data_IF_854487626633
#
_entry.id   IF_854487626633
#
_cell.length_a   1.000
_cell.length_b   1.000
_cell.length_c   1.000
_cell.angle_alpha   90.00
_cell.angle_beta   90.00
_cell.angle_gamma   90.00
#
_symmetry.space_group_name_H-M   'P 1'
#
loop_
_entity.id
_entity.type
_entity.pdbx_description
1 polymer ?
#
# COMPACT_ATOMS: atom_id res chain seq x y z
N UNK A 1 -14.31 20.65 -7.29
CA UNK A 1 -12.55 20.81 -7.35
C UNK A 1 -12.80 19.68 -8.68
N UNK A 2 -12.50 20.08 -9.73
CA UNK A 2 -12.88 18.89 -10.93
C UNK A 2 -11.46 17.96 -11.36
N UNK A 3 -11.42 16.92 -11.31
CA UNK A 3 -9.96 15.94 -11.71
C UNK A 3 -9.76 16.58 -12.77
N UNK A 4 -8.46 16.48 -12.61
CA UNK A 4 -7.77 16.77 -13.98
C UNK A 4 -7.63 15.08 -15.30
N UNK A 5 -8.28 15.19 -15.32
CA UNK A 5 -8.19 14.24 -17.07
C UNK A 5 -6.55 13.92 -17.34
N UNK A 6 -6.52 12.38 -17.44
CA UNK A 6 -5.17 11.82 -17.45
C UNK A 6 -5.09 11.89 -19.11
N UNK A 7 -4.46 13.42 -19.28
CA UNK A 7 -3.27 13.69 -20.35
C UNK A 7 -2.14 13.62 -19.84
N UNK A 8 -1.14 13.31 -20.70
CA UNK A 8 0.36 13.34 -20.12
C UNK A 8 1.11 13.77 -19.38
N UNK A 9 0.66 14.78 -19.27
CA UNK A 9 1.51 15.54 -17.63
C UNK A 9 0.67 15.10 -16.45
N UNK A 10 -0.68 14.04 -16.46
CA UNK A 10 -0.25 14.12 -15.11
C UNK A 10 1.15 13.12 -14.55
N UNK A 11 1.24 12.01 -15.33
CA UNK A 11 2.21 11.65 -15.37
C UNK A 11 3.44 11.94 -14.60
N UNK A 12 3.78 13.48 -15.22
CA UNK A 12 5.41 14.03 -15.05
C UNK A 12 5.04 15.01 -13.45
N UNK A 13 3.37 15.42 -13.28
CA UNK A 13 3.61 16.41 -12.18
C UNK A 13 3.79 15.20 -10.84
N UNK A 14 2.67 13.51 -11.02
CA UNK A 14 2.75 12.82 -10.23
C UNK A 14 4.32 12.13 -9.93
N UNK A 15 5.12 12.17 -11.10
CA UNK A 15 6.83 11.87 -11.05
C UNK A 15 7.54 12.96 -10.03
N UNK A 16 7.29 14.32 -10.15
CA UNK A 16 7.92 15.38 -9.39
C UNK A 16 7.47 15.50 -8.21
N UNK A 17 5.73 15.28 -7.70
CA UNK A 17 5.58 15.36 -5.96
C UNK A 17 5.97 13.77 -5.28
N UNK A 18 6.15 12.60 -6.26
CA UNK A 18 6.15 11.82 -5.43
C UNK A 18 7.62 11.28 -5.12
N UNK A 19 8.55 11.70 -6.12
CA UNK A 19 9.96 11.72 -5.91
C UNK A 19 10.73 11.27 -4.71
N UNK A 20 10.00 11.89 -3.57
CA UNK A 20 10.96 12.08 -2.09
C UNK A 20 10.12 11.90 -1.30
N UNK A 21 9.60 10.86 -0.12
CA UNK A 21 8.61 10.42 0.78
C UNK A 21 9.22 11.42 1.56
N UNK A 22 10.30 11.62 1.92
CA UNK A 22 11.26 12.50 2.55
C UNK A 22 10.49 14.19 2.41
N UNK A 23 10.38 14.33 1.61
CA UNK A 23 9.89 15.96 1.62
C UNK A 23 8.72 15.84 2.01
N UNK A 24 7.72 15.39 1.56
CA UNK A 24 5.81 15.49 1.80
C UNK A 24 5.93 15.22 3.74
N UNK A 25 6.77 14.25 3.75
CA UNK A 25 6.77 13.40 5.46
C UNK A 25 7.01 14.82 6.32
N UNK A 26 8.39 15.42 6.11
CA UNK A 26 8.73 16.78 7.19
C UNK A 26 7.46 17.90 7.12
N UNK A 27 6.83 17.73 5.94
CA UNK A 27 5.44 18.99 5.82
C UNK A 27 4.47 18.45 6.38
N UNK A 28 3.71 17.30 6.26
CA UNK A 28 3.33 16.57 6.93
C UNK A 28 2.92 16.35 8.31
N UNK A 29 4.27 16.38 8.99
CA UNK A 29 4.16 15.85 10.64
C UNK A 29 4.20 17.00 11.67
N UNK A 30 3.30 17.87 11.47
CA UNK A 30 3.67 19.36 11.67
C UNK A 30 2.80 19.48 13.34
N UNK A 31 2.45 18.26 14.01
CA UNK A 31 1.73 18.75 15.00
C UNK A 31 2.21 17.55 16.25
N UNK A 32 2.76 18.44 17.17
CA UNK A 32 3.15 16.66 18.46
C UNK A 32 4.45 16.89 18.37
N UNK A 33 4.96 15.74 19.21
CA UNK A 33 6.09 15.50 19.66
C UNK A 33 7.53 14.90 17.82
N UNK A 34 6.60 14.43 17.36
CA UNK A 34 6.97 14.32 15.84
C UNK A 34 7.41 15.33 14.85
N UNK A 35 6.72 16.16 15.40
CA UNK A 35 6.85 18.14 14.31
C UNK A 35 8.03 18.40 15.03
N UNK A 36 8.26 18.24 16.57
CA UNK A 36 9.89 18.51 16.84
C UNK A 36 11.03 18.03 17.03
N UNK A 37 11.14 16.53 16.55
CA UNK A 37 11.63 15.68 15.65
C UNK A 37 11.95 15.83 14.07
N UNK A 38 10.94 16.08 13.93
CA UNK A 38 11.56 16.68 12.15
C UNK A 38 12.38 17.65 12.14
N UNK A 39 12.19 18.58 13.02
CA UNK A 39 13.16 19.77 13.38
C UNK A 39 14.38 19.38 13.69
N UNK A 40 15.03 18.40 14.70
CA UNK A 40 16.13 18.24 14.97
C UNK A 40 17.02 17.51 13.98
N UNK A 41 18.27 17.69 14.20
CA UNK A 41 19.58 17.06 13.16
C UNK A 41 19.00 16.18 12.52
N UNK A 42 19.92 15.53 12.10
CA UNK A 42 20.02 14.26 11.19
C UNK A 42 20.41 13.19 11.85
N UNK A 43 20.89 13.41 13.07
CA UNK A 43 21.64 12.75 13.82
C UNK A 43 20.72 12.36 14.80
N UNK A 44 19.94 13.00 15.72
CA UNK A 44 18.67 13.12 16.34
C UNK A 44 17.70 12.20 16.00
N UNK A 45 17.59 12.99 14.40
CA UNK A 45 16.17 11.70 13.98
C UNK A 45 16.63 10.08 13.49
N UNK A 46 18.13 9.89 13.41
CA UNK A 46 17.83 9.11 13.29
C UNK A 46 18.10 7.85 14.46
N UNK A 47 18.66 8.72 15.76
CA UNK A 47 18.66 8.20 16.78
C UNK A 47 17.57 7.65 17.87
N UNK A 48 16.66 8.56 17.18
CA UNK A 48 14.61 8.46 17.71
C UNK A 48 14.06 7.36 17.00
N UNK A 49 14.51 7.42 15.21
CA UNK A 49 13.88 6.47 14.23
C UNK A 49 14.51 5.07 14.53
N UNK A 50 15.73 5.05 15.35
CA UNK A 50 16.41 3.79 15.69
C UNK A 50 15.88 3.05 16.99
N UNK A 51 15.75 3.79 17.79
CA UNK A 51 15.30 3.82 19.19
C UNK A 51 13.73 3.02 19.01
N UNK A 52 12.82 3.73 18.00
CA UNK A 52 11.46 3.43 17.90
C UNK A 52 11.63 2.47 17.27
N UNK A 53 12.56 1.52 16.08
CA UNK A 53 12.33 0.50 15.36
C UNK A 53 12.62 -0.65 16.68
N UNK A 54 14.05 -0.55 16.79
CA UNK A 54 14.70 -1.43 17.80
C UNK A 54 13.43 -1.93 18.46
N UNK A 55 13.12 -0.60 19.72
CA UNK A 55 12.47 -0.93 20.72
C UNK A 55 11.47 -1.51 20.36
N UNK A 56 10.21 -1.44 19.36
CA UNK A 56 9.09 -2.34 19.08
C UNK A 56 9.25 -3.62 18.58
N UNK A 57 10.59 -3.81 17.74
CA UNK A 57 10.90 -5.35 17.20
C UNK A 57 11.60 -5.96 18.80
N UNK A 58 12.09 -5.21 19.69
CA UNK A 58 12.62 -6.08 20.76
C UNK A 58 11.34 -6.45 21.48
N UNK A 59 9.91 -5.28 21.61
CA UNK A 59 8.90 -5.76 22.38
C UNK A 59 8.07 -7.27 21.60
N UNK A 60 8.59 -7.28 20.43
CA UNK A 60 7.31 -8.53 19.69
C UNK A 60 8.54 -9.44 20.43
N UNK A 61 10.24 -9.72 19.96
CA UNK A 61 10.63 -10.80 20.73
C UNK A 61 10.35 -10.92 22.05
N UNK A 62 10.39 -9.97 23.06
CA UNK A 62 9.57 -10.31 24.66
C UNK A 62 8.75 -11.30 24.49
N UNK A 63 7.42 -10.22 23.88
CA UNK A 63 6.25 -11.15 23.81
C UNK A 63 6.33 -12.14 23.46
N UNK A 64 6.88 -13.04 22.23
CA UNK A 64 6.80 -14.05 21.52
C UNK A 64 7.63 -15.53 22.66
N UNK A 65 8.76 -14.56 23.15
CA UNK A 65 9.45 -15.51 24.47
C UNK A 65 7.95 -15.65 25.39
N UNK A 66 7.24 -14.75 26.04
CA UNK A 66 6.37 -14.52 27.05
C UNK A 66 5.47 -15.91 26.27
N UNK A 67 5.11 -15.74 25.16
CA UNK A 67 4.01 -16.93 24.43
C UNK A 67 4.62 -18.24 24.63
N UNK A 68 5.94 -18.42 23.96
CA UNK A 68 6.77 -19.79 23.93
C UNK A 68 6.56 -20.27 25.23
N UNK A 69 7.02 -19.42 26.47
CA UNK A 69 7.00 -19.85 28.12
C UNK A 69 5.63 -19.81 28.67
N UNK A 70 4.34 -19.38 28.16
CA UNK A 70 3.17 -19.61 28.82
C UNK A 70 2.50 -20.16 27.87
N UNK A 71 2.97 -21.08 26.73
CA UNK A 71 2.23 -21.52 25.68
C UNK A 71 2.09 -23.29 26.28
N UNK A 72 3.00 -23.50 27.36
CA UNK A 72 2.99 -24.83 28.58
C UNK A 72 3.93 -26.18 27.69
N UNK A 73 4.15 -26.75 28.80
CA UNK A 73 5.01 -27.60 28.96
C UNK A 73 6.62 -27.89 28.14
N UNK A 74 7.37 -27.15 28.26
CA UNK A 74 8.96 -27.58 28.66
C UNK A 74 9.86 -26.10 29.28
N UNK A 75 10.92 -27.22 29.97
CA UNK A 75 12.62 -25.95 30.22
C UNK A 75 12.81 -25.66 28.77
N UNK A 76 11.77 -24.98 28.08
CA UNK A 76 12.72 -24.60 27.06
C UNK A 76 14.17 -23.75 27.82
N UNK A 77 15.12 -24.41 27.18
CA UNK A 77 16.51 -23.84 27.58
C UNK A 77 16.81 -22.33 27.04
N UNK A 78 17.29 -21.71 27.10
CA UNK A 78 17.95 -20.47 26.72
C UNK A 78 18.52 -20.75 24.86
N UNK A 79 19.01 -21.93 24.55
CA UNK A 79 19.83 -22.02 23.44
C UNK A 79 18.40 -22.75 22.23
N UNK A 80 17.44 -23.31 22.96
CA UNK A 80 16.16 -23.73 22.37
C UNK A 80 15.71 -22.66 22.19
N UNK A 81 15.42 -21.57 22.82
CA UNK A 81 14.43 -19.98 22.77
C UNK A 81 15.57 -19.49 21.68
N UNK A 82 17.00 -19.56 21.80
CA UNK A 82 17.83 -18.73 20.98
C UNK A 82 17.50 -19.47 19.49
N UNK A 83 17.38 -20.67 19.32
CA UNK A 83 17.13 -21.24 17.85
C UNK A 83 16.16 -21.02 17.28
N UNK A 84 14.61 -21.18 17.88
CA UNK A 84 13.36 -20.59 17.68
C UNK A 84 13.72 -18.98 17.36
N UNK A 85 14.51 -17.97 18.07
CA UNK A 85 14.24 -16.43 17.60
C UNK A 85 15.26 -16.33 16.53
N UNK A 86 16.40 -17.36 16.19
CA UNK A 86 16.88 -17.23 14.75
C UNK A 86 16.37 -17.58 13.71
N UNK A 87 15.27 -18.36 14.30
CA UNK A 87 14.38 -19.17 13.22
C UNK A 87 12.57 -17.63 12.77
N UNK A 88 12.33 -16.96 13.56
CA UNK A 88 11.78 -16.09 13.64
C UNK A 88 11.98 -15.20 12.72
N UNK A 89 10.64 -14.52 12.41
CA UNK A 89 10.44 -13.47 11.76
C UNK A 89 11.58 -12.08 12.25
N UNK A 90 11.14 -11.92 13.22
CA UNK A 90 11.95 -10.94 14.61
C UNK A 90 13.45 -10.90 13.74
N UNK A 91 14.01 -12.03 13.82
CA UNK A 91 15.28 -12.12 13.58
C UNK A 91 16.11 -11.95 12.35
N UNK A 92 15.06 -12.28 11.30
CA UNK A 92 15.35 -12.10 10.20
C UNK A 92 14.73 -11.43 9.46
N UNK A 93 14.21 -10.13 9.49
CA UNK A 93 13.59 -9.30 9.27
C UNK A 93 13.14 -7.82 10.25
N UNK A 94 12.55 -7.94 11.05
CA UNK A 94 12.49 -6.83 11.87
C UNK A 94 13.17 -6.34 12.64
N UNK A 95 14.35 -6.93 13.13
CA UNK A 95 15.58 -6.67 13.70
C UNK A 95 16.88 -6.47 12.68
N UNK A 96 17.04 -6.76 11.83
CA UNK A 96 17.92 -6.36 10.49
C UNK A 96 17.54 -5.53 10.13
N UNK A 97 16.32 -4.89 9.80
CA UNK A 97 15.65 -3.46 9.12
C UNK A 97 16.01 -2.60 10.32
N UNK A 98 15.65 -2.23 11.86
CA UNK A 98 15.61 -1.85 12.99
C UNK A 98 17.42 -1.45 12.91
N UNK A 99 17.96 -2.50 12.91
CA UNK A 99 19.53 -2.13 12.88
C UNK A 99 20.30 -1.30 11.80
N UNK A 100 20.27 -1.68 10.85
CA UNK A 100 20.76 -1.33 9.49
C UNK A 100 19.86 0.37 10.08
N UNK A 101 18.72 0.92 9.87
CA UNK A 101 17.82 2.18 9.87
C UNK A 101 19.18 2.58 11.72
N UNK A 102 19.55 2.11 12.53
CA UNK A 102 20.51 2.51 13.60
C UNK A 102 21.58 2.89 12.64
N UNK A 103 22.09 2.27 11.90
CA UNK A 103 23.75 2.39 11.65
C UNK A 103 23.75 3.63 10.44
N UNK A 104 22.46 4.30 9.84
CA UNK A 104 22.20 4.52 8.70
C UNK A 104 22.80 3.57 7.35
N UNK A 105 22.38 2.46 7.20
CA UNK A 105 23.03 1.92 5.88
C UNK A 105 22.03 1.30 5.54
N UNK A 106 21.21 0.72 4.25
CA UNK A 106 20.81 0.56 3.85
C UNK A 106 19.94 -0.99 4.38
N UNK A 107 18.68 -1.10 4.14
CA UNK A 107 18.78 -2.62 4.74
C UNK A 107 19.26 -3.61 3.62
N UNK A 108 19.98 -5.04 4.48
CA UNK A 108 20.84 -5.56 3.86
C UNK A 108 20.35 -6.81 2.53
N UNK A 109 19.88 -6.74 1.43
CA UNK A 109 19.20 -7.52 0.50
C UNK A 109 19.96 -8.88 0.47
N UNK A 110 20.96 -9.22 1.56
CA UNK A 110 21.24 -10.82 1.55
C UNK A 110 22.00 -10.68 2.53
N UNK A 111 21.56 -11.43 3.88
CA UNK A 111 21.85 -11.46 5.27
C UNK A 111 23.10 -11.95 4.98
N UNK A 112 23.19 -12.78 4.44
CA UNK A 112 24.49 -13.80 4.30
C UNK A 112 25.93 -12.78 4.02
N UNK A 113 25.42 -11.75 3.88
CA UNK A 113 26.38 -10.67 3.33
C UNK A 113 26.85 -9.86 3.95
N UNK A 114 25.87 -9.59 5.21
CA UNK A 114 25.72 -8.49 6.48
C UNK A 114 25.78 -8.73 7.53
N UNK A 115 27.44 -9.15 7.67
CA UNK A 115 27.97 -9.87 8.82
C UNK A 115 28.16 -8.78 10.02
N UNK A 116 27.90 -7.46 9.79
CA UNK A 116 28.06 -6.37 11.14
C UNK A 116 26.81 -6.41 11.23
N UNK A 117 25.72 -6.31 10.56
CA UNK A 117 24.15 -6.63 10.93
C UNK A 117 23.23 -7.94 11.83
N UNK A 118 24.40 -8.60 11.11
CA UNK A 118 23.95 -10.32 11.82
C UNK A 118 24.59 -9.97 13.16
N UNK A 119 25.53 -10.06 13.30
CA UNK A 119 26.10 -9.87 14.47
C UNK A 119 25.75 -9.07 15.76
N UNK A 120 25.22 -7.72 14.97
CA UNK A 120 23.90 -7.19 15.92
C UNK A 120 22.83 -7.64 16.37
N UNK A 121 22.73 -8.20 15.37
CA UNK A 121 21.05 -8.70 15.51
C UNK A 121 21.51 -10.33 16.96
N UNK A 122 22.20 -10.72 16.87
CA UNK A 122 22.54 -11.83 17.16
C UNK A 122 22.57 -11.31 18.81
N UNK A 123 23.99 -10.41 19.06
CA UNK A 123 23.93 -9.75 20.19
C UNK A 123 23.01 -9.28 20.82
N UNK A 124 21.99 -8.21 20.29
CA UNK A 124 20.58 -8.20 20.65
C UNK A 124 19.70 -9.25 21.39
N UNK A 125 19.63 -10.45 20.63
CA UNK A 125 18.55 -11.53 21.05
C UNK A 125 19.38 -12.05 21.85
N UNK A 126 20.87 -12.33 22.44
CA UNK A 126 21.06 -13.07 23.82
C UNK A 126 21.43 -11.94 25.01
N UNK A 127 21.57 -10.95 24.64
CA UNK A 127 21.50 -9.94 25.44
C UNK A 127 19.80 -9.48 26.04
N UNK A 128 18.97 -9.74 25.24
CA UNK A 128 17.35 -9.52 25.53
C UNK A 128 17.19 -10.88 26.46
N UNK A 129 17.60 -11.97 25.84
CA UNK A 129 17.67 -13.36 26.78
C UNK A 129 17.99 -13.25 28.07
N UNK A 130 19.38 -12.61 27.97
CA UNK A 130 20.53 -12.38 29.75
C UNK A 130 19.61 -11.87 30.52
N UNK A 131 19.29 -10.65 30.06
CA UNK A 131 17.85 -9.63 30.69
C UNK A 131 17.06 -9.99 31.35
N UNK A 132 16.61 -11.04 30.53
CA UNK A 132 14.99 -11.90 30.77
C UNK A 132 15.81 -12.75 32.14
N UNK A 133 16.66 -13.05 31.84
CA UNK A 133 17.24 -14.16 32.97
C UNK A 133 17.31 -13.44 34.22
N UNK A 134 17.78 -12.56 34.15
CA UNK A 134 18.24 -11.46 35.41
C UNK A 134 17.15 -11.36 36.21
N UNK A 135 15.78 -10.96 35.56
CA UNK A 135 14.58 -10.51 35.87
C UNK A 135 14.53 -8.76 35.45
N UNK A 136 15.31 -7.90 34.78
CA UNK A 136 15.46 -6.94 33.75
C UNK A 136 14.53 -7.08 33.23
N UNK A 137 13.95 -5.41 33.49
CA UNK A 137 12.80 -4.78 32.63
C UNK A 137 13.33 -4.53 31.08
N UNK A 138 13.29 -5.47 30.19
CA UNK A 138 14.39 -5.30 28.84
C UNK A 138 13.58 -4.18 28.12
N UNK A 139 12.19 -3.56 28.66
CA UNK A 139 11.51 -2.51 28.50
C UNK A 139 11.69 -0.88 28.66
N UNK A 140 12.40 -1.22 30.06
CA UNK A 140 12.44 0.35 30.55
C UNK A 140 13.44 0.79 29.41
N UNK A 141 13.49 2.39 29.46
CA UNK A 141 14.08 3.06 28.48
C UNK A 141 15.94 3.15 28.99
N UNK A 142 16.07 2.75 30.18
CA UNK A 142 17.26 2.56 30.46
C UNK A 142 18.08 1.50 30.43
N UNK A 143 17.63 -0.03 30.87
CA UNK A 143 17.57 -1.11 30.67
C UNK A 143 18.07 -1.20 28.71
N UNK A 144 17.28 -0.93 28.15
CA UNK A 144 16.95 -0.99 26.53
C UNK A 144 18.09 -0.14 25.92
N UNK A 145 18.34 1.02 26.54
CA UNK A 145 19.58 1.97 26.10
C UNK A 145 21.12 1.55 26.34
N UNK A 146 20.98 0.90 27.60
CA UNK A 146 22.23 -0.08 27.69
C UNK A 146 22.69 -1.21 27.25
N UNK A 147 21.57 -2.04 26.65
CA UNK A 147 21.16 -2.93 25.83
C UNK A 147 22.05 -2.65 24.44
N UNK A 148 21.19 -1.80 23.66
CA UNK A 148 21.51 -1.42 22.60
C UNK A 148 22.62 -0.75 22.32
N UNK A 149 23.30 -0.37 23.25
CA UNK A 149 24.77 0.67 23.28
C UNK A 149 25.87 -1.16 23.50
N UNK A 150 25.59 -1.84 24.41
CA UNK A 150 26.53 -2.95 24.43
C UNK A 150 26.01 -3.45 23.42
N UNK A 151 24.90 -4.00 22.35
CA UNK A 151 25.03 -4.27 21.49
C UNK A 151 25.44 -4.04 19.82
N UNK A 152 26.73 -2.85 20.41
CA UNK A 152 26.95 -1.90 19.08
C UNK A 152 25.82 -1.00 18.60
N UNK A 153 25.10 -0.08 19.23
CA UNK A 153 24.16 0.27 18.56
C UNK A 153 24.51 1.27 19.06
N UNK A 154 25.62 2.74 18.84
CA UNK A 154 25.13 3.79 19.77
C UNK A 154 24.39 4.67 19.40
N UNK A 155 24.06 5.12 18.41
CA UNK A 155 22.62 6.09 17.42
C UNK A 155 21.39 6.03 18.79
N UNK A 156 20.91 5.46 19.79
CA UNK A 156 20.11 5.21 20.73
C UNK A 156 20.85 5.82 22.38
N UNK A 157 22.25 5.33 22.23
CA UNK A 157 23.07 5.94 23.61
C UNK A 157 23.45 7.53 23.42
N UNK A 158 23.73 7.92 22.30
CA UNK A 158 24.39 8.99 21.52
C UNK A 158 23.16 10.45 21.98
N UNK A 159 22.11 9.83 22.42
CA UNK A 159 20.90 10.62 22.11
C UNK A 159 20.91 11.82 23.45
N UNK A 160 20.64 12.70 23.84
CA UNK A 160 20.90 13.98 24.57
C UNK A 160 19.30 13.70 25.48
N UNK A 161 19.57 14.21 26.92
CA UNK A 161 18.45 13.52 27.93
C UNK A 161 17.05 14.02 27.55
N UNK A 162 16.94 15.24 26.71
CA UNK A 162 15.86 15.55 26.54
C UNK A 162 15.57 14.75 25.00
N UNK A 163 15.89 13.99 24.36
CA UNK A 163 15.73 13.57 23.28
C UNK A 163 15.52 11.80 23.93
N UNK A 164 16.03 11.48 25.22
CA UNK A 164 15.98 10.60 25.29
C UNK A 164 14.14 10.51 26.17
N UNK A 165 14.01 11.47 26.49
CA UNK A 165 12.71 11.45 27.33
C UNK A 165 11.53 11.45 26.16
N UNK A 166 12.17 12.36 25.07
CA UNK A 166 10.87 12.38 23.45
C UNK A 166 11.04 10.74 23.40
N UNK A 167 12.27 9.86 23.31
CA UNK A 167 12.27 8.61 22.87
C UNK A 167 10.97 8.12 23.61
N UNK A 168 11.10 8.21 24.76
CA UNK A 168 10.15 7.60 25.75
C UNK A 168 8.94 7.48 25.95
N UNK A 169 8.54 8.96 25.64
CA UNK A 169 6.80 9.08 24.92
C UNK A 169 6.37 8.24 23.86
N UNK A 170 7.68 8.41 22.99
CA UNK A 170 7.35 7.64 21.80
C UNK A 170 7.33 5.98 21.77
N UNK A 171 8.07 5.46 22.93
CA UNK A 171 7.78 4.13 23.15
C UNK A 171 6.44 3.79 24.00
N UNK A 172 6.49 4.52 25.37
CA UNK A 172 4.76 4.53 25.83
C UNK A 172 3.81 4.63 25.24
N UNK A 173 3.51 5.89 23.61
CA UNK A 173 2.76 5.66 23.06
C UNK A 173 2.36 4.24 22.16
N UNK A 174 3.00 3.59 22.12
CA UNK A 174 3.32 1.98 21.21
C UNK A 174 3.98 2.14 20.42
N UNK A 175 3.75 1.32 19.17
CA UNK A 175 3.58 1.49 17.84
C UNK A 175 3.27 2.47 16.54
N UNK A 176 3.93 3.23 16.32
CA UNK A 176 2.70 4.10 15.58
C UNK A 176 2.30 3.33 14.33
N UNK A 177 0.88 4.14 13.44
CA UNK A 177 0.75 3.34 13.12
C UNK A 177 1.64 3.51 11.58
N UNK A 178 2.29 5.03 11.53
CA UNK A 178 3.21 4.67 10.60
C UNK A 178 4.48 4.48 10.60
N UNK A 179 4.73 3.41 11.32
CA UNK A 179 5.76 2.55 11.64
C UNK A 179 5.33 1.07 11.46
N UNK A 180 4.14 1.06 11.48
CA UNK A 180 3.49 -0.43 10.94
C UNK A 180 3.79 -0.64 9.59
N UNK A 181 2.91 0.42 9.15
CA UNK A 181 3.09 0.69 7.57
C UNK A 181 4.18 0.58 6.87
N UNK A 182 5.20 1.60 7.67
CA UNK A 182 6.82 1.18 6.95
C UNK A 182 7.75 -0.12 6.65
N UNK A 183 7.15 -0.89 8.39
CA UNK A 183 7.26 -2.15 8.24
C UNK A 183 7.33 -3.42 7.00
N UNK A 184 5.87 -3.15 6.50
CA UNK A 184 5.21 -3.53 6.18
C UNK A 184 5.96 -3.29 4.58
N UNK A 185 6.30 -2.34 4.18
CA UNK A 185 6.96 -1.84 3.14
C UNK A 185 8.08 -2.04 2.97
N UNK A 186 9.07 -2.06 4.05
CA UNK A 186 10.04 -2.85 4.04
C UNK A 186 10.05 -4.52 3.49
N UNK A 187 9.47 -5.39 4.10
CA UNK A 187 9.44 -6.70 3.85
C UNK A 187 8.71 -6.82 2.18
N UNK A 188 7.56 -5.68 1.69
CA UNK A 188 7.60 -5.92 0.60
C UNK A 188 8.77 -6.01 -0.23
N UNK A 189 9.72 -4.81 -0.41
CA UNK A 189 11.25 -4.53 -0.80
C UNK A 189 11.95 -6.02 -0.25
N UNK A 190 11.60 -6.61 0.48
CA UNK A 190 12.73 -7.98 1.00
C UNK A 190 11.77 -8.96 -0.29
N UNK A 191 10.58 -9.14 0.12
CA UNK A 191 10.05 -10.23 -0.99
C UNK A 191 10.49 -10.06 -2.25
N UNK A 192 10.50 -8.81 -2.95
CA UNK A 192 10.75 -8.36 -4.22
C UNK A 192 12.29 -8.67 -4.70
N UNK A 193 13.45 -8.53 -3.83
CA UNK A 193 14.44 -9.06 -3.49
C UNK A 193 14.71 -10.49 -3.86
N UNK A 194 13.99 -11.24 -2.89
CA UNK A 194 13.51 -12.40 -2.89
C UNK A 194 13.40 -13.32 -4.26
N UNK A 195 12.30 -12.39 -4.84
CA UNK A 195 11.88 -12.98 -6.24
C UNK A 195 12.59 -12.77 -7.30
N UNK A 196 13.79 -11.72 -7.13
CA UNK A 196 14.76 -11.22 -8.29
C UNK A 196 15.79 -11.97 -8.34
N UNK A 197 16.35 -12.51 -6.77
CA UNK A 197 17.52 -13.63 -6.22
C UNK A 197 17.08 -14.97 -7.56
N UNK A 198 15.66 -15.43 -6.84
CA UNK A 198 15.09 -16.82 -8.02
C UNK A 198 15.35 -16.55 -9.15
N UNK A 199 14.41 -15.35 -10.02
CA UNK A 199 15.36 -15.17 -11.34
C UNK A 199 14.81 -13.67 -11.51
N UNK A 200 16.05 -13.48 -11.78
CA UNK A 200 16.92 -11.50 -11.88
C UNK A 200 15.78 -11.05 -13.17
N UNK A 201 15.04 -12.10 -14.20
CA UNK A 201 14.25 -11.51 -15.03
C UNK A 201 12.51 -11.90 -14.97
N UNK A 202 11.99 -12.29 -13.51
CA UNK A 202 10.96 -11.88 -13.09
C UNK A 202 10.35 -10.93 -13.87
N UNK A 203 9.14 -10.44 -13.85
CA UNK A 203 8.39 -9.96 -14.84
C UNK A 203 7.98 -8.81 -13.58
N UNK A 204 7.30 -7.32 -14.15
CA UNK A 204 6.79 -6.60 -13.62
C UNK A 204 5.84 -7.15 -12.59
N UNK A 205 4.35 -7.03 -13.62
CA UNK A 205 3.70 -7.62 -13.60
C UNK A 205 3.77 -8.80 -12.74
N UNK A 206 4.42 -9.86 -12.77
CA UNK A 206 4.42 -11.05 -11.76
C UNK A 206 4.50 -10.48 -10.14
N UNK A 207 5.60 -9.74 -9.99
CA UNK A 207 5.79 -8.80 -8.96
C UNK A 207 4.72 -8.01 -8.60
N UNK A 208 4.43 -7.60 -8.94
CA UNK A 208 2.73 -6.93 -8.48
C UNK A 208 2.11 -7.92 -8.44
N UNK A 209 1.30 -9.26 -9.05
CA UNK A 209 0.93 -9.88 -9.03
C UNK A 209 1.15 -10.78 -7.26
N UNK A 210 2.05 -10.74 -7.32
CA UNK A 210 2.69 -11.44 -6.31
C UNK A 210 2.61 -10.85 -4.65
N UNK A 211 2.81 -9.43 -5.00
CA UNK A 211 2.52 -8.83 -3.69
C UNK A 211 1.10 -8.92 -3.75
N UNK A 212 0.79 -8.25 -4.64
CA UNK A 212 -0.87 -8.16 -4.55
C UNK A 212 -1.83 -9.42 -3.96
N UNK A 213 -1.33 -10.41 -4.14
CA UNK A 213 -2.00 -11.55 -3.43
C UNK A 213 -0.99 -12.46 -2.15
N UNK A 214 -0.38 -11.25 -1.87
CA UNK A 214 0.35 -11.53 0.29
C UNK A 214 -0.45 -11.35 1.03
N UNK A 215 -0.37 -11.75 2.31
CA UNK A 215 -1.02 -11.39 3.32
C UNK A 215 -0.05 -10.20 3.59
N UNK A 216 0.79 -9.34 3.30
CA UNK A 216 1.75 -8.39 3.29
C UNK A 216 0.47 -7.39 2.90
N UNK A 217 -0.71 -7.39 1.74
CA UNK A 217 -1.68 -6.28 1.39
C UNK A 217 -2.60 -6.72 1.51
N UNK A 218 -2.97 -7.81 1.87
CA UNK A 218 -4.71 -8.62 2.03
C UNK A 218 -4.64 -8.12 3.42
N UNK A 219 -4.08 -8.45 3.99
CA UNK A 219 -4.25 -8.64 5.72
C UNK A 219 -3.62 -7.58 6.85
N UNK A 220 -2.54 -7.47 6.59
CA UNK A 220 -1.71 -6.74 7.37
C UNK A 220 -1.86 -5.34 7.16
N UNK A 221 -1.62 -4.70 5.96
CA UNK A 221 -1.82 -3.12 5.84
C UNK A 221 -2.90 -3.03 6.06
N UNK A 222 -4.11 -3.39 5.88
CA UNK A 222 -5.18 -3.15 6.18
C UNK A 222 -5.35 -3.02 7.84
N UNK A 223 -4.63 -3.97 8.55
CA UNK A 223 -4.50 -4.07 9.98
C UNK A 223 -4.09 -2.48 10.73
N UNK A 224 -2.72 -2.31 9.74
CA UNK A 224 -1.81 -1.24 10.05
C UNK A 224 -1.99 -0.01 9.97
N UNK A 225 -3.08 0.49 8.68
CA UNK A 225 -3.64 1.24 8.41
C UNK A 225 -5.54 1.61 9.25
N UNK A 226 -5.79 0.88 9.66
CA UNK A 226 -6.74 0.99 11.09
C UNK A 226 -6.60 1.38 12.09
N UNK A 227 -4.94 1.25 12.40
CA UNK A 227 -4.55 1.73 13.72
C UNK A 227 -4.23 3.45 13.31
N UNK A 228 -4.50 3.93 12.03
CA UNK A 228 -4.33 5.20 11.74
C UNK A 228 -5.26 6.28 11.78
N UNK A 229 -6.34 6.08 11.69
CA UNK A 229 -7.47 7.15 12.75
C UNK A 229 -7.79 6.61 13.71
N UNK A 230 -8.72 7.55 14.65
CA UNK A 230 -9.46 7.62 15.91
C UNK A 230 -10.55 6.61 14.95
N UNK A 231 -10.70 5.57 16.40
CA UNK A 231 -12.17 4.65 16.27
C UNK A 231 -13.30 5.59 16.05
N UNK A 232 -13.31 6.96 16.65
CA UNK A 232 -14.78 7.88 16.39
C UNK A 232 -14.60 8.92 15.53
N UNK A 233 -13.64 9.09 14.69
CA UNK A 233 -14.03 9.77 13.60
C UNK A 233 -15.01 10.19 12.40
N UNK A 234 -15.76 11.26 12.31
CA UNK A 234 -16.45 11.38 11.78
C UNK A 234 -16.38 10.83 9.75
N UNK A 235 -14.99 10.72 9.62
CA UNK A 235 -14.48 10.77 8.48
C UNK A 235 -13.60 9.60 8.44
N UNK A 236 -13.23 8.88 9.49
CA UNK A 236 -12.71 7.36 9.62
C UNK A 236 -12.39 6.72 7.97
N UNK A 237 -13.78 6.78 7.67
CA UNK A 237 -13.70 6.17 6.32
C UNK A 237 -13.04 6.61 4.92
N UNK A 238 -13.26 7.43 5.14
CA UNK A 238 -12.21 8.64 3.80
C UNK A 238 -10.79 8.48 4.27
N UNK A 239 -10.50 8.62 5.46
CA UNK A 239 -8.81 8.84 5.64
C UNK A 239 -8.68 7.84 5.48
N UNK A 240 -9.02 6.64 6.26
CA UNK A 240 -8.92 5.19 5.65
C UNK A 240 -8.36 4.65 4.35
N UNK A 241 -9.35 5.26 3.02
CA UNK A 241 -9.29 4.80 2.07
C UNK A 241 -8.19 5.85 1.13
N UNK A 242 -7.83 7.25 1.71
CA UNK A 242 -7.38 7.99 1.40
C UNK A 242 -5.87 7.42 1.68
N UNK A 243 -4.99 7.12 3.13
CA UNK A 243 -4.33 6.44 3.46
C UNK A 243 -3.67 5.00 2.60
N UNK A 244 -4.77 4.35 2.46
CA UNK A 244 -4.29 3.04 1.76
C UNK A 244 -4.24 3.53 0.40
N UNK A 245 -4.52 4.01 -0.69
CA UNK A 245 -4.20 4.98 -1.61
C UNK A 245 -2.71 5.72 -1.95
N UNK A 246 -2.59 6.04 -0.67
CA UNK A 246 -1.16 6.51 -0.79
C UNK A 246 -0.47 5.67 -0.24
N UNK A 247 -0.74 4.57 0.48
CA UNK A 247 0.49 3.46 1.01
C UNK A 247 0.77 2.33 -0.71
N UNK A 248 -0.33 2.14 -1.22
CA UNK A 248 -0.50 1.79 -2.52
C UNK A 248 0.29 2.23 -3.51
N UNK A 249 0.23 3.66 -3.78
CA UNK A 249 1.44 4.50 -4.96
C UNK A 249 2.69 4.23 -4.37
N UNK A 250 2.65 4.36 -3.15
CA UNK A 250 4.65 4.15 -2.05
C UNK A 250 5.11 2.54 -2.70
N UNK A 251 3.95 1.59 -2.62
CA UNK A 251 4.13 -0.16 -2.95
C UNK A 251 4.71 0.08 -4.36
N UNK A 252 3.39 0.23 -5.19
CA UNK A 252 3.60 0.87 -6.80
C UNK A 252 5.05 1.20 -7.12
N UNK A 253 5.64 2.28 -6.47
CA UNK A 253 6.96 2.89 -6.44
C UNK A 253 8.31 1.95 -6.28
N UNK A 254 7.86 1.51 -5.13
CA UNK A 254 8.92 0.28 -4.96
C UNK A 254 9.40 -0.82 -5.91
N UNK A 255 7.82 -1.13 -6.40
CA UNK A 255 8.27 -2.48 -7.65
C UNK A 255 8.69 -1.67 -8.61
N UNK A 256 8.10 -0.05 -9.38
CA UNK A 256 8.49 0.12 -10.21
C UNK A 256 9.82 0.20 -10.27
N UNK A 257 10.40 0.53 -9.01
CA UNK A 257 12.14 0.79 -8.91
C UNK A 257 12.92 -0.52 -8.99
N UNK A 258 12.69 -1.52 -9.10
CA UNK A 258 12.93 -3.07 -9.56
C UNK A 258 12.86 -3.09 -10.84
N UNK A 259 13.02 -2.00 -11.65
CA UNK A 259 13.25 -1.90 -13.30
C UNK A 259 13.54 -0.40 -13.90
N UNK A 260 14.27 -0.03 -14.85
CA UNK A 260 14.48 0.67 -15.29
C UNK A 260 14.47 0.92 -16.95
N UNK A 261 13.86 1.77 -17.39
CA UNK A 261 13.52 2.13 -18.60
C UNK A 261 12.94 0.62 -19.22
N UNK A 262 11.96 -0.65 -18.70
CA UNK A 262 11.58 -1.95 -19.21
C UNK A 262 12.63 -2.78 -18.69
N UNK A 263 13.52 -2.74 -18.36
CA UNK A 263 14.58 -3.62 -18.08
C UNK A 263 14.86 -3.91 -16.13
N UNK A 264 14.97 -4.87 -16.03
CA UNK A 264 14.98 -5.80 -14.36
C UNK A 264 16.38 -4.96 -14.59
N UNK A 265 16.09 -4.11 -12.98
CA UNK A 265 17.78 -3.51 -12.36
C UNK A 265 18.24 -4.53 -11.62
N UNK A 266 19.43 -4.45 -11.25
CA UNK A 266 20.25 -5.50 -10.30
C UNK A 266 19.59 -5.20 -8.99
N UNK A 267 19.87 -6.20 -8.09
CA UNK A 267 19.79 -6.50 -6.34
C UNK A 267 20.16 -4.96 -6.03
N UNK A 268 21.83 -4.71 -5.95
CA UNK A 268 22.43 -3.81 -5.33
C UNK A 268 22.11 -2.30 -6.18
N UNK A 269 22.01 -2.35 -7.36
CA UNK A 269 20.80 -0.87 -7.95
C UNK A 269 19.99 -0.26 -7.46
N UNK A 270 18.85 -1.38 -6.92
CA UNK A 270 17.68 -1.76 -6.56
C UNK A 270 17.35 -0.88 -5.17
N UNK A 271 18.28 -1.53 -4.38
CA UNK A 271 19.00 -0.80 -2.91
C UNK A 271 19.12 0.69 -2.78
N UNK A 272 19.85 0.87 -3.63
CA UNK A 272 20.67 2.27 -3.61
C UNK A 272 19.10 3.06 -4.21
N UNK A 273 18.01 2.67 -5.02
CA UNK A 273 17.72 3.41 -5.63
C UNK A 273 16.37 3.30 -4.41
N UNK A 274 15.90 2.59 -3.53
CA UNK A 274 15.00 2.49 -2.58
C UNK A 274 15.53 3.05 -1.30
N UNK A 275 16.60 3.70 -1.01
CA UNK A 275 17.08 4.42 0.25
C UNK A 275 17.18 5.46 -0.48
N UNK A 276 17.30 6.10 -1.79
CA UNK A 276 17.02 7.26 -2.14
C UNK A 276 15.68 7.51 -1.96
N UNK A 277 14.39 7.15 -1.78
CA UNK A 277 12.81 7.20 -1.97
C UNK A 277 12.62 7.38 -0.83
N UNK A 278 13.24 7.55 0.63
CA UNK A 278 13.05 7.89 1.70
C UNK A 278 12.26 7.41 2.58
N UNK A 279 11.78 6.41 2.59
CA UNK A 279 10.29 5.58 2.84
C UNK A 279 10.99 5.56 4.81
N UNK A 280 12.05 5.89 5.53
CA UNK A 280 12.02 6.08 6.59
C UNK A 280 11.24 7.57 7.56
N UNK A 281 11.05 8.17 6.40
CA UNK A 281 9.91 9.35 6.64
C UNK A 281 8.82 9.00 7.09
N UNK A 282 7.74 7.79 6.82
CA UNK A 282 6.66 7.16 7.54
C UNK A 282 6.81 6.79 8.33
N UNK A 283 8.03 5.89 8.90
CA UNK A 283 7.94 5.52 10.18
C UNK A 283 7.82 6.80 11.08
N UNK A 284 7.85 8.37 10.96
CA UNK A 284 7.41 9.35 11.83
C UNK A 284 6.39 9.69 11.39
N UNK A 285 4.88 9.44 10.97
CA UNK A 285 3.53 9.67 10.55
C UNK A 285 2.95 8.71 11.94
N UNK A 286 1.92 9.89 12.50
CA UNK A 286 1.19 9.29 13.28
C UNK A 286 -0.59 9.20 12.61
N UNK A 287 -1.41 9.21 13.11
CA UNK A 287 -2.72 8.73 12.52
C UNK A 287 -3.01 10.35 11.51
N UNK A 288 -2.57 11.86 11.78
CA UNK A 288 -2.91 12.83 11.53
C UNK A 288 -1.27 13.24 9.91
N UNK A 289 -0.46 12.80 10.11
CA UNK A 289 0.90 12.76 9.11
C UNK A 289 0.39 12.16 8.34
N UNK A 290 0.13 10.77 8.43
CA UNK A 290 -0.39 9.65 7.30
C UNK A 290 -1.85 10.68 5.99
N UNK A 291 -2.73 11.59 7.54
CA UNK A 291 -4.04 11.80 6.56
C UNK A 291 -3.50 13.11 5.79
N UNK A 292 -2.78 13.71 6.38
CA UNK A 292 -1.82 14.92 5.45
C UNK A 292 -0.99 14.67 4.09
N UNK A 293 -0.14 13.33 4.56
CA UNK A 293 0.73 12.86 3.27
C UNK A 293 -0.74 12.85 2.36
N UNK A 294 -1.73 11.74 2.59
CA UNK A 294 -2.79 11.19 1.63
C UNK A 294 -3.58 12.71 1.32
N UNK A 295 -3.73 13.56 2.16
CA UNK A 295 -4.10 14.99 1.25
C UNK A 295 -3.50 15.73 -0.01
N UNK A 296 -1.51 15.69 0.45
CA UNK A 296 -0.51 16.02 -0.89
C UNK A 296 -0.67 14.98 -2.06
N UNK A 297 -0.95 13.67 -1.21
CA UNK A 297 -0.81 12.81 -2.95
C UNK A 297 -1.92 12.41 -3.09
N UNK A 298 -3.31 12.12 -2.67
CA UNK A 298 -4.67 12.03 -3.33
C UNK A 298 -5.24 13.02 -4.08
N UNK A 299 -5.08 14.25 -3.27
CA UNK A 299 -5.71 15.67 -3.82
C UNK A 299 -5.31 16.09 -5.82
N UNK A 300 -4.24 15.42 -6.14
CA UNK A 300 -4.30 15.28 -7.69
C UNK A 300 -4.46 13.69 -8.11
N UNK A 301 -4.89 13.13 -7.44
CA UNK A 301 -5.19 11.43 -7.96
C UNK A 301 -6.48 11.08 -8.37
N UNK A 302 -6.53 11.18 -9.74
CA UNK A 302 -8.10 10.70 -10.30
C UNK A 302 -7.38 9.44 -11.08
N UNK A 303 -6.72 8.28 -10.92
CA UNK A 303 -6.66 7.09 -11.35
C UNK A 303 -6.40 6.09 -11.01
N UNK A 304 -7.17 4.41 -10.85
CA UNK A 304 -7.02 3.49 -10.39
C UNK A 304 -5.80 2.96 -9.73
N UNK A 305 -5.22 3.25 -8.01
CA UNK A 305 -4.80 2.32 -7.71
C UNK A 305 -5.00 1.20 -7.69
N UNK A 306 -4.48 0.29 -8.70
CA UNK A 306 -4.59 -0.93 -8.93
C UNK A 306 -4.18 -2.47 -7.43
N UNK A 307 -3.43 -1.47 -6.48
CA UNK A 307 -4.44 -1.63 -5.22
C UNK A 307 -5.11 -1.06 -4.48
N UNK A 308 -6.45 -1.54 -4.45
CA UNK A 308 -7.44 -0.83 -3.39
C UNK A 308 -7.36 -1.77 -2.50
N UNK A 309 -7.22 -1.67 -1.23
CA UNK A 309 -7.43 -2.56 -0.31
C UNK A 309 -9.15 -3.62 -0.19
N UNK A 310 -9.31 -3.79 0.64
CA UNK A 310 -10.03 -4.89 1.04
C UNK A 310 -11.58 -4.15 0.39
N UNK A 311 -12.30 -4.57 -0.55
CA UNK A 311 -13.02 -3.73 -1.16
C UNK A 311 -14.69 -3.63 -0.55
N UNK A 312 -15.41 -3.09 0.57
CA UNK A 312 -16.37 -3.16 1.07
C UNK A 312 -17.72 -2.99 -0.24
N UNK A 313 -18.45 -3.62 0.59
CA UNK A 313 -20.01 -3.96 -0.25
C UNK A 313 -20.22 -1.95 -0.52
N UNK A 314 -21.14 -2.39 -1.61
CA UNK A 314 -22.08 -1.12 -1.71
C UNK A 314 -21.85 -0.64 -3.19
N UNK A 315 -22.32 0.44 -3.76
CA UNK A 315 -22.88 1.53 -5.04
C UNK A 315 -20.90 1.33 -5.58
N UNK A 316 -21.08 0.56 -6.97
CA UNK A 316 -20.21 0.32 -7.81
C UNK A 316 -19.19 1.57 -8.47
N UNK A 317 -19.80 3.49 -8.13
CA UNK A 317 -19.10 4.14 -8.36
C UNK A 317 -18.16 4.94 -6.97
N UNK A 318 -18.66 4.10 -5.37
CA UNK A 318 -18.13 3.95 -4.52
C UNK A 318 -16.74 3.08 -4.05
N UNK A 319 -17.40 1.71 -4.63
CA UNK A 319 -16.71 0.77 -4.13
C UNK A 319 -15.28 0.79 -5.38
N UNK A 320 -15.69 0.58 -6.63
CA UNK A 320 -15.09 0.41 -8.07
C UNK A 320 -14.59 1.66 -8.77
N UNK A 321 -15.04 2.64 -8.09
CA UNK A 321 -14.54 3.74 -8.96
C UNK A 321 -15.28 4.08 -10.69
N UNK A 322 -16.75 3.42 -10.80
CA UNK A 322 -17.73 3.26 -11.87
C UNK A 322 -17.74 4.99 -12.43
N UNK A 323 -16.87 4.88 -13.00
CA UNK A 323 -17.58 6.52 -14.30
C UNK A 323 -18.18 6.65 -15.30
N UNK A 324 -18.30 7.35 -15.56
CA UNK A 324 -18.89 7.62 -16.68
C UNK A 324 -18.48 9.19 -17.56
N UNK A 325 -17.79 8.90 -19.00
CA UNK A 325 -17.64 10.29 -19.39
C UNK A 325 -18.43 10.42 -20.51
N UNK A 326 -18.38 11.75 -20.87
CA UNK A 326 -19.62 12.49 -21.83
C UNK A 326 -20.49 11.81 -21.98
N UNK A 327 -21.70 11.52 -22.57
CA UNK A 327 -23.39 11.47 -22.77
C UNK A 327 -23.48 10.00 -23.21
N UNK A 328 -23.13 9.10 -23.63
CA UNK A 328 -23.76 8.18 -24.49
C UNK A 328 -23.85 6.58 -23.12
N UNK A 329 -22.96 7.00 -22.00
CA UNK A 329 -23.35 6.39 -20.54
C UNK A 329 -24.12 6.45 -19.45
N UNK A 330 -23.90 8.52 -19.43
CA UNK A 330 -24.41 9.30 -18.47
C UNK A 330 -25.98 8.36 -18.16
N UNK A 331 -25.96 8.67 -17.13
CA UNK A 331 -27.23 7.13 -15.68
C UNK A 331 -26.50 6.19 -15.25
N UNK A 332 -25.54 5.47 -16.25
CA UNK A 332 -24.87 4.21 -15.94
C UNK A 332 -24.57 4.13 -14.28
N UNK A 333 -25.32 2.74 -13.43
CA UNK A 333 -24.73 2.67 -12.25
C UNK A 333 -24.73 1.26 -11.69
N UNK A 334 -24.20 1.04 -10.54
CA UNK A 334 -23.73 -0.38 -10.19
C UNK A 334 -23.86 -0.82 -8.97
N UNK A 335 -23.81 -2.19 -8.51
CA UNK A 335 -23.27 -2.57 -6.42
C UNK A 335 -22.07 -3.54 -6.99
N UNK A 336 -21.50 -3.37 -5.90
CA UNK A 336 -20.53 -5.13 -6.28
C UNK A 336 -20.67 -5.30 -4.31
N UNK A 337 -20.40 -6.28 -4.24
CA UNK A 337 -20.43 -7.58 -3.09
C UNK A 337 -19.41 -8.03 -2.90
N UNK A 338 -18.69 -8.52 -2.20
CA UNK A 338 -17.54 -9.25 -1.72
C UNK A 338 -17.77 -10.60 -1.63
N UNK A 339 -19.22 -11.00 -1.14
CA UNK A 339 -19.64 -12.33 -1.66
C UNK A 339 -20.89 -12.65 -1.89
N UNK A 340 -21.08 -13.36 -3.75
CA UNK A 340 -21.81 -13.27 -4.22
C UNK A 340 -21.51 -14.86 -5.00
N UNK A 341 -21.74 -14.85 -6.15
CA UNK A 341 -21.80 -15.59 -6.88
C UNK A 341 -20.57 -15.78 -8.32
N UNK A 342 -19.25 -15.14 -8.11
CA UNK A 342 -18.61 -15.02 -9.14
C UNK A 342 -18.45 -14.10 -9.94
N UNK A 343 -19.61 -13.38 -10.52
CA UNK A 343 -20.22 -13.01 -12.34
C UNK A 343 -20.20 -11.64 -11.99
N UNK A 344 -19.53 -11.44 -13.12
CA UNK A 344 -19.87 -9.97 -13.68
C UNK A 344 -21.01 -8.96 -14.67
N UNK A 345 -22.23 -9.28 -14.22
CA UNK A 345 -23.60 -9.32 -15.04
C UNK A 345 -23.77 -7.66 -15.12
N UNK A 346 -24.08 -7.53 -16.34
CA UNK A 346 -24.15 -5.93 -17.11
C UNK A 346 -25.40 -6.25 -17.72
N UNK A 347 -26.11 -5.41 -17.23
CA UNK A 347 -28.11 -5.09 -18.22
C UNK A 347 -27.57 -3.85 -19.27
N UNK A 348 -27.45 -4.14 -20.31
CA UNK A 348 -27.61 -2.88 -21.29
C UNK A 348 -28.44 -2.52 -21.07
N UNK A 349 -29.31 -1.09 -20.87
CA UNK A 349 -30.63 -0.56 -21.39
C UNK A 349 -30.32 0.67 -22.39
N UNK A 350 -30.63 0.60 -23.95
CA UNK A 350 -30.55 1.47 -24.67
C UNK A 350 -31.77 2.11 -24.73
N UNK A 351 -31.49 3.38 -24.61
CA UNK A 351 -32.53 4.62 -24.90
C UNK A 351 -31.95 5.48 -26.27
N UNK A 352 -31.05 4.91 -26.39
CA UNK A 352 -30.35 4.97 -27.97
C UNK A 352 -31.41 5.14 -29.01
N UNK A 353 -31.56 5.66 -30.31
CA UNK A 353 -32.14 5.74 -31.24
C UNK A 353 -32.05 4.66 -32.65
N UNK A 354 -30.83 4.17 -32.47
CA UNK A 354 -30.16 3.55 -33.20
C UNK A 354 -30.03 2.11 -32.61
N UNK A 355 -29.38 0.97 -33.23
CA UNK A 355 -28.46 0.19 -33.15
C UNK A 355 -27.16 0.34 -32.84
N UNK A 356 -27.02 -0.25 -31.73
CA UNK A 356 -25.12 -0.17 -31.12
C UNK A 356 -24.66 -1.32 -31.14
N UNK A 357 -23.11 -0.89 -30.82
CA UNK A 357 -22.17 -2.18 -30.49
C UNK A 357 -21.56 -1.60 -28.97
N UNK A 358 -21.45 -2.09 -28.44
CA UNK A 358 -20.96 -1.93 -27.26
C UNK A 358 -19.68 -2.69 -27.24
N UNK A 359 -18.50 -2.41 -27.46
CA UNK A 359 -17.33 -2.92 -27.04
C UNK A 359 -16.72 -2.57 -25.48
N UNK A 360 -16.55 -4.05 -25.27
CA UNK A 360 -16.11 -4.11 -23.49
C UNK A 360 -14.30 -4.41 -23.80
N UNK A 361 -13.87 -3.58 -23.15
CA UNK A 361 -12.38 -3.63 -23.18
C UNK A 361 -12.14 -3.64 -21.53
N UNK A 362 -10.93 -5.22 -21.52
CA UNK A 362 -10.64 -4.87 -20.47
C UNK A 362 -8.83 -5.55 -20.41
N UNK A 363 -8.23 -4.45 -19.34
CA UNK A 363 -6.71 -4.04 -19.57
C UNK A 363 -6.88 -3.24 -20.60
N UNK A 364 -7.66 -2.68 -21.18
CA UNK A 364 -7.38 -2.26 -22.37
C UNK A 364 -7.11 -2.83 -23.89
N UNK A 365 -7.68 -4.17 -23.70
CA UNK A 365 -6.97 -5.37 -24.79
C UNK A 365 -9.11 -5.51 -25.04
N UNK A 366 -9.28 -5.67 -26.48
CA UNK A 366 -10.64 -6.10 -26.65
C UNK A 366 -11.13 -7.12 -26.38
N UNK A 367 -12.38 -7.18 -25.44
CA UNK A 367 -12.26 -8.41 -24.55
C UNK A 367 -14.05 -8.96 -25.51
N UNK A 368 -14.68 -8.33 -25.45
CA UNK A 368 -16.38 -8.41 -26.30
C UNK A 368 -16.89 -7.61 -27.38
N UNK A 369 -18.28 -7.96 -28.15
CA UNK A 369 -18.72 -6.77 -28.86
C UNK A 369 -19.66 -7.50 -28.32
N UNK A 370 -21.04 -6.52 -27.68
CA UNK A 370 -21.85 -6.60 -27.37
C UNK A 370 -22.99 -5.80 -28.63
N UNK A 371 -24.02 -6.64 -29.31
CA UNK A 371 -24.74 -5.66 -30.06
C UNK A 371 -26.19 -5.95 -28.93
N UNK A 372 -26.43 -4.61 -29.11
CA UNK A 372 -27.35 -3.42 -28.51
C UNK A 372 -28.79 -3.04 -29.66
N UNK A 373 -29.35 -3.53 -29.12
CA UNK A 373 -30.71 -2.58 -30.53
C UNK A 373 -31.61 -1.66 -30.09
N UNK A 374 -31.79 -0.90 -30.53
CA UNK A 374 -32.77 0.51 -30.54
C UNK A 374 -33.77 0.07 -29.53
N UNK A 375 -33.62 1.02 -27.93
CA UNK A 375 -35.21 0.75 -27.04
C UNK A 375 -34.56 -0.94 -26.34
N UNK A 376 -33.64 -1.54 -27.06
CA UNK A 376 -33.60 -3.08 -26.25
C UNK A 376 -33.30 -3.06 -24.92
N UNK A 377 -33.03 -4.07 -24.09
CA UNK A 377 -32.44 -3.91 -23.51
C UNK A 377 -31.77 -5.85 -23.15
N UNK A 378 -29.92 -5.95 -22.91
CA UNK A 378 -29.40 -6.88 -23.12
C UNK A 378 -28.84 -7.04 -22.34
N UNK A 379 -28.84 -8.13 -21.77
CA UNK A 379 -27.83 -8.72 -20.82
C UNK A 379 -26.98 -9.87 -21.24
N UNK A 380 -25.72 -9.52 -20.10
CA UNK A 380 -24.30 -9.86 -20.41
C UNK A 380 -23.66 -10.10 -19.22
N UNK A 381 -22.97 -11.74 -19.24
CA UNK A 381 -22.37 -12.07 -17.67
C UNK A 381 -20.99 -12.59 -18.54
N UNK A 382 -20.44 -12.68 -16.98
CA UNK A 382 -19.12 -13.46 -17.47
C UNK A 382 -18.45 -13.67 -15.67
N UNK A 383 -17.58 -14.74 -15.71
CA UNK A 383 -17.13 -15.00 -14.46
C UNK A 383 -16.19 -13.91 -14.44
N UNK A 384 -15.69 -13.47 -13.26
CA UNK A 384 -14.91 -12.74 -12.40
C UNK A 384 -13.67 -12.92 -12.92
N UNK A 385 -13.25 -14.08 -12.71
CA UNK A 385 -11.97 -15.16 -13.13
C UNK A 385 -11.48 -14.59 -14.48
N UNK A 386 -12.38 -14.14 -15.17
CA UNK A 386 -11.84 -14.01 -16.87
C UNK A 386 -11.71 -11.98 -17.06
N UNK A 387 -12.02 -11.32 -15.78
CA UNK A 387 -11.71 -9.80 -15.92
C UNK A 387 -11.44 -9.38 -14.99
N UNK A 388 -11.19 -9.89 -13.74
CA UNK A 388 -10.52 -9.76 -12.30
C UNK A 388 -9.04 -8.87 -12.22
N UNK A 389 -8.82 -8.46 -11.78
CA UNK A 389 -7.33 -7.03 -11.56
C UNK A 389 -7.13 -6.45 -12.88
N UNK A 390 -8.25 -6.12 -13.72
CA UNK A 390 -8.25 -5.29 -14.50
C UNK A 390 -9.07 -3.98 -14.85
N UNK A 391 -8.89 -3.09 -15.35
CA UNK A 391 -9.78 -2.40 -15.45
C UNK A 391 -11.06 -2.80 -16.36
N UNK A 392 -12.39 -2.72 -16.64
CA UNK A 392 -13.17 -2.60 -17.44
C UNK A 392 -13.65 -1.37 -18.23
N UNK A 393 -13.25 -1.00 -19.66
CA UNK A 393 -13.95 -0.34 -20.00
C UNK A 393 -15.03 0.03 -21.18
N UNK A 394 -15.93 0.41 -21.44
CA UNK A 394 -16.59 0.40 -22.64
C UNK A 394 -16.99 1.72 -23.33
N UNK A 395 -16.95 1.15 -24.57
CA UNK A 395 -17.56 2.20 -25.51
C UNK A 395 -18.37 1.78 -26.00
N UNK A 396 -19.31 2.61 -26.59
CA UNK A 396 -20.00 2.36 -28.09
C UNK A 396 -19.88 2.78 -29.41
N UNK A 397 -19.99 2.01 -30.33
CA UNK A 397 -19.34 2.27 -31.70
C UNK A 397 -21.04 1.98 -32.73
N UNK A 398 -20.85 2.66 -33.48
CA UNK A 398 -22.29 2.71 -34.59
C UNK A 398 -21.31 3.20 -35.64
N UNK A 399 -21.76 3.05 -36.89
CA UNK A 399 -21.09 3.76 -38.25
C UNK A 399 -21.75 4.73 -38.38
N UNK A 400 -20.16 6.17 -38.64
CA UNK A 400 -20.88 7.13 -38.66
C UNK A 400 -21.45 7.53 -40.51
N UNK A 401 -22.07 8.76 -40.53
CA UNK A 401 -22.48 9.10 -41.63
C UNK A 401 -21.55 8.61 -43.01
N UNK A 402 -19.93 8.84 -42.95
CA UNK A 402 -19.54 8.54 -43.79
C UNK A 402 -18.91 6.99 -43.70
N UNK A 403 -19.97 5.87 -42.97
CA UNK A 403 -19.42 4.37 -43.44
C UNK A 403 -17.86 4.72 -42.10
N UNK A 404 -17.16 5.60 -41.83
CA UNK A 404 -16.08 5.31 -40.81
C UNK A 404 -16.41 5.04 -39.32
N UNK A 405 -16.04 4.01 -38.52
CA UNK A 405 -16.26 3.70 -37.64
C UNK A 405 -15.52 4.67 -36.31
N UNK A 406 -16.80 4.90 -35.39
CA UNK A 406 -16.48 6.15 -34.47
C UNK A 406 -16.55 5.89 -33.18
N UNK A 407 -15.93 5.66 -32.21
CA UNK A 407 -16.25 5.77 -30.89
C UNK A 407 -16.92 7.18 -30.31
N UNK A 408 -16.88 7.78 -31.04
CA UNK A 408 -17.61 9.03 -30.53
C UNK A 408 -19.04 9.25 -29.32
N UNK A 409 -18.70 9.91 -28.59
CA UNK A 409 -20.31 10.18 -27.78
C UNK A 409 -19.74 9.89 -26.25
N UNK A 410 -18.79 8.78 -25.73
CA UNK A 410 -18.59 9.00 -24.48
C UNK A 410 -18.59 7.11 -24.13
N UNK A 411 -17.48 6.97 -22.96
CA UNK A 411 -17.30 5.65 -22.50
C UNK A 411 -17.58 5.30 -21.12
N UNK A 412 -17.52 4.30 -20.58
CA UNK A 412 -17.45 3.91 -19.01
C UNK A 412 -16.59 2.91 -18.59
N UNK A 413 -16.30 3.35 -17.53
CA UNK A 413 -14.97 2.93 -16.46
C UNK A 413 -15.22 2.02 -15.45
N UNK A 414 -14.61 1.04 -15.29
CA UNK A 414 -14.87 0.35 -14.24
C UNK A 414 -13.70 -0.44 -13.19
N UNK A 415 -12.92 -0.13 -12.23
CA UNK A 415 -12.27 -1.56 -12.22
C UNK A 415 -13.22 -2.89 -11.86
N UNK A 416 -12.45 -3.70 -12.28
CA UNK A 416 -13.15 -5.60 -11.65
C UNK A 416 -12.06 -5.90 -10.65
N UNK A 417 -12.28 -6.29 -9.31
CA UNK A 417 -11.86 -6.57 -8.06
C UNK A 417 -11.08 -7.97 -8.68
N UNK A 418 -9.98 -8.18 -7.45
CA UNK A 418 -9.30 -9.66 -8.00
C UNK A 418 -10.31 -10.64 -6.75
N UNK A 419 -11.57 -10.97 -6.57
CA UNK A 419 -12.12 -11.24 -5.58
C UNK A 419 -13.21 -12.54 -6.53
N UNK A 420 -12.90 -14.04 -6.45
CA UNK A 420 -13.20 -14.75 -6.99
C UNK A 420 -14.52 -15.13 -6.07
N UNK A 421 -15.04 -15.23 -5.34
CA UNK A 421 -16.25 -15.17 -4.21
C UNK A 421 -17.75 -13.87 -4.57
N UNK A 422 -16.60 -12.79 -5.34
CA UNK A 422 -17.97 -11.17 -5.49
C UNK A 422 -18.76 -11.48 -6.52
N UNK A 423 -19.29 -10.35 -6.55
CA UNK A 423 -20.65 -10.20 -7.32
C UNK A 423 -20.63 -8.75 -8.06
N UNK A 424 -20.14 -8.54 -9.24
CA UNK A 424 -20.54 -7.21 -9.60
C UNK A 424 -21.73 -6.97 -10.42
N UNK A 425 -22.61 -6.36 -10.18
CA UNK A 425 -23.85 -5.64 -11.07
C UNK A 425 -23.70 -4.04 -11.71
N UNK A 426 -23.48 -4.30 -13.13
CA UNK A 426 -24.04 -2.62 -13.30
C UNK A 426 -25.08 -2.91 -14.38
N UNK A 427 -25.64 -1.55 -14.69
CA UNK A 427 -26.66 -1.16 -15.39
C UNK A 427 -26.50 0.09 -15.71
N UNK A 428 -26.47 -0.61 -17.60
CA UNK A 428 -25.15 0.49 -18.11
C UNK A 428 -26.60 1.09 -18.85
N UNK A 429 -26.89 2.11 -19.04
CA UNK A 429 -27.82 3.19 -20.01
C UNK A 429 -26.93 3.64 -21.10
N UNK A 430 -27.66 3.63 -22.13
CA UNK A 430 -26.94 4.20 -23.49
C UNK A 430 -28.14 4.79 -24.10
N UNK A 431 -27.01 6.26 -24.25
CA UNK A 431 -28.18 7.28 -24.66
C UNK A 431 -27.50 7.65 -25.85
N UNK A 432 -28.57 8.40 -26.55
CA UNK A 432 -28.15 8.99 -28.00
C UNK A 432 -27.12 9.97 -27.99
N UNK A 433 -26.21 10.15 -28.73
CA UNK A 433 -24.90 11.08 -29.04
C UNK A 433 -25.60 12.81 -29.04
N UNK A 434 -26.61 12.98 -29.53
CA UNK A 434 -27.74 14.13 -30.12
C UNK A 434 -28.78 14.46 -29.33
N UNK A 435 -28.49 15.31 -28.10
CA UNK A 435 -29.75 15.94 -27.89
C UNK A 435 -30.49 16.82 -29.31
N UNK A 436 -31.73 16.98 -29.89
CA UNK A 436 -31.57 18.05 -30.33
C UNK A 436 -32.66 18.79 -28.95
N UNK A 437 -32.12 20.19 -28.66
CA UNK A 437 -32.77 20.84 -27.33
C UNK A 437 -34.11 21.13 -27.56
N UNK A 438 -35.01 20.36 -27.68
CA UNK A 438 -36.31 20.48 -28.16
C UNK A 438 -37.39 19.74 -27.61
N UNK A 439 -37.50 19.17 -26.38
CA UNK A 439 -38.21 18.23 -25.64
C UNK A 439 -37.98 18.42 -23.97
N UNK A 440 -37.41 19.76 -23.63
CA UNK A 440 -37.70 20.57 -22.25
C UNK A 440 -38.04 22.01 -22.26
N UNK A 441 -39.42 21.90 -22.77
CA UNK A 441 -40.35 23.24 -22.60
C UNK A 441 -41.70 22.77 -22.97
N UNK A 442 -42.10 22.25 -21.64
CA UNK A 442 -43.44 21.75 -21.35
C UNK A 442 -43.74 21.38 -19.93
#
# INVERSE_FOLDING_TARGET
MECLPQNADCAKDIIKKASSVVTVGLNAATSGVFGEISKASKKVQQGVKCGQQLFSAVNKVMGYINEVENGGKTDTTKDQLMFLLSKSQFATQDLPVAVSTCLGMPVPTNLDKADKVVNIVKSILEKVLNSKEKGEDVLSIDTFTSLTKDAGVSSVSDLSPADKDVLKKLVAAGETCGLKVKNIIDRIVAAIVEMKKKDSKTAMDIIRLGIMNSNLLLKELPEATVGCFGANAPEGFRNRDEILKTVHLVIDRVIEAAYQNGNPVGTEDYAIVIANMGLDAIATFDPTGLANMAKEFVQPICGPTIFVGEIDDGPADKALGLRTVEKAFRGSSGEWKKQGDGLAKITFKSVDNKDVTVNILSGGNLFAKVKVGKGKTVEWSKPLSELQGKTMYMDRWRPGFLGIPGTGGGSLLTWVPMDADGSLTLSVQINPTSFSDHALRH
#
